data_IF_241913107318
#
_entry.id   IF_241913107318
#
_cell.length_a   1.000
_cell.length_b   1.000
_cell.length_c   1.000
_cell.angle_alpha   90.00
_cell.angle_beta   90.00
_cell.angle_gamma   90.00
#
_symmetry.space_group_name_H-M   'P 1'
#
loop_
_entity.id
_entity.type
_entity.pdbx_description
1 polymer ?
2 non-polymer ?
3 non-polymer ?
4 water ?
#
# COMPACT_ATOMS: atom_id res chain seq x y z
N UNK A 1 -7.13 18.35 4.03
CA UNK A 1 -6.65 16.98 3.78
C UNK A 1 -7.61 16.27 2.80
N UNK A 2 -7.57 14.94 2.79
CA UNK A 2 -8.66 14.01 2.40
C UNK A 2 -9.11 13.32 3.68
N UNK A 3 -10.29 12.78 3.69
CA UNK A 3 -10.83 12.00 4.83
C UNK A 3 -10.32 10.57 4.70
N UNK A 4 -9.72 10.07 5.75
CA UNK A 4 -9.30 8.66 5.86
C UNK A 4 -10.32 7.92 6.70
N UNK A 5 -10.72 6.68 6.39
CA UNK A 5 -10.26 5.95 5.21
C UNK A 5 -10.71 6.58 3.90
N UNK A 6 -9.91 6.44 2.86
CA UNK A 6 -10.12 7.10 1.56
C UNK A 6 -10.13 6.01 0.50
N UNK A 7 -11.11 6.07 -0.38
CA UNK A 7 -11.19 5.17 -1.54
C UNK A 7 -10.80 5.91 -2.81
N UNK A 8 -9.83 5.36 -3.53
CA UNK A 8 -9.40 5.81 -4.86
C UNK A 8 -9.87 4.76 -5.86
N UNK A 9 -10.90 5.03 -6.68
CA UNK A 9 -11.28 4.11 -7.73
C UNK A 9 -10.13 3.98 -8.71
N UNK A 10 -9.91 2.76 -9.23
CA UNK A 10 -8.89 2.46 -10.23
C UNK A 10 -9.65 1.99 -11.46
N UNK A 11 -10.06 2.89 -12.37
CA UNK A 11 -11.00 2.50 -13.43
C UNK A 11 -10.44 1.45 -14.39
N UNK A 12 -11.11 0.32 -14.51
CA UNK A 12 -10.60 -0.79 -15.31
C UNK A 12 -9.44 -1.51 -14.66
N UNK A 13 -9.27 -1.32 -13.37
CA UNK A 13 -8.22 -2.00 -12.63
C UNK A 13 -6.86 -1.47 -12.91
N UNK A 14 -5.88 -2.24 -12.51
CA UNK A 14 -4.45 -1.85 -12.66
C UNK A 14 -3.89 -2.55 -13.88
N UNK A 15 -2.76 -2.08 -14.33
CA UNK A 15 -2.11 -2.52 -15.58
C UNK A 15 -0.66 -2.15 -15.40
N UNK A 16 0.27 -2.87 -16.01
CA UNK A 16 1.64 -2.40 -15.99
C UNK A 16 1.74 -0.99 -16.60
N UNK A 17 2.63 -0.22 -15.98
CA UNK A 17 2.97 1.21 -16.26
C UNK A 17 2.06 2.19 -15.53
N UNK A 18 1.15 1.69 -14.71
CA UNK A 18 0.31 2.55 -13.87
C UNK A 18 1.08 2.84 -12.58
N UNK A 19 1.16 4.13 -12.31
CA UNK A 19 1.89 4.62 -11.10
C UNK A 19 0.90 5.29 -10.18
N UNK A 20 0.81 4.80 -8.93
CA UNK A 20 -0.05 5.42 -7.91
C UNK A 20 0.84 6.19 -6.93
N UNK A 21 0.49 7.44 -6.71
CA UNK A 21 1.24 8.31 -5.76
C UNK A 21 0.36 8.72 -4.61
N UNK A 22 0.86 8.51 -3.39
CA UNK A 22 0.12 8.84 -2.15
C UNK A 22 1.01 9.81 -1.38
N UNK A 23 0.51 10.99 -1.08
CA UNK A 23 1.24 11.99 -0.26
C UNK A 23 0.51 12.17 1.05
N UNK A 24 1.23 12.14 2.16
CA UNK A 24 0.60 12.44 3.45
C UNK A 24 1.65 12.68 4.51
N UNK A 25 1.19 12.82 5.73
CA UNK A 25 2.05 13.01 6.89
C UNK A 25 1.60 12.00 7.94
N UNK A 26 2.55 11.34 8.59
CA UNK A 26 2.23 10.35 9.63
C UNK A 26 1.79 11.12 10.88
N UNK A 27 0.73 10.69 11.54
CA UNK A 27 0.27 11.31 12.81
C UNK A 27 1.33 11.13 13.89
N UNK A 28 1.31 11.95 14.96
CA UNK A 28 2.19 11.65 16.07
C UNK A 28 1.70 10.34 16.72
N UNK A 29 2.63 9.56 17.23
CA UNK A 29 2.29 8.34 17.99
C UNK A 29 1.51 7.38 17.07
N UNK A 30 1.80 7.39 15.77
CA UNK A 30 1.14 6.43 14.85
C UNK A 30 1.35 4.99 15.30
N UNK A 31 0.36 4.16 14.99
CA UNK A 31 0.41 2.69 15.19
C UNK A 31 0.45 1.95 13.84
N UNK A 32 -0.35 2.36 12.85
CA UNK A 32 -0.39 1.66 11.54
C UNK A 32 -0.76 2.59 10.39
N UNK A 33 -0.35 2.13 9.21
CA UNK A 33 -0.86 2.62 7.91
C UNK A 33 -1.25 1.40 7.10
N UNK A 34 -2.27 1.55 6.23
CA UNK A 34 -2.57 0.47 5.28
C UNK A 34 -2.97 0.99 3.91
N UNK A 35 -2.38 0.37 2.89
CA UNK A 35 -2.89 0.46 1.50
C UNK A 35 -3.50 -0.89 1.18
N UNK A 36 -4.72 -0.88 0.68
CA UNK A 36 -5.41 -2.14 0.33
C UNK A 36 -5.88 -2.05 -1.12
N UNK A 37 -5.18 -2.72 -2.02
CA UNK A 37 -5.60 -2.80 -3.44
C UNK A 37 -6.63 -3.92 -3.53
N UNK A 38 -7.90 -3.60 -3.84
CA UNK A 38 -9.03 -4.56 -3.69
C UNK A 38 -9.53 -5.05 -5.04
N UNK A 39 -9.88 -6.33 -5.07
CA UNK A 39 -10.67 -6.97 -6.13
C UNK A 39 -11.97 -7.42 -5.46
N UNK A 40 -12.99 -6.60 -5.54
CA UNK A 40 -14.20 -6.86 -4.73
C UNK A 40 -13.80 -7.03 -3.26
N UNK A 41 -14.25 -8.11 -2.62
CA UNK A 41 -13.94 -8.32 -1.19
C UNK A 41 -12.51 -8.82 -1.00
N UNK A 42 -11.83 -9.25 -2.05
CA UNK A 42 -10.44 -9.74 -1.93
C UNK A 42 -9.49 -8.54 -1.88
N UNK A 43 -8.36 -8.76 -1.22
CA UNK A 43 -7.28 -7.74 -1.18
C UNK A 43 -6.13 -8.33 -1.94
N UNK A 44 -5.90 -7.82 -3.15
CA UNK A 44 -4.80 -8.31 -3.98
C UNK A 44 -3.46 -7.97 -3.35
N UNK A 45 -3.35 -6.80 -2.74
CA UNK A 45 -2.06 -6.29 -2.19
C UNK A 45 -2.42 -5.40 -1.02
N UNK A 46 -2.06 -5.90 0.15
CA UNK A 46 -2.13 -5.18 1.44
C UNK A 46 -0.73 -4.76 1.86
N UNK A 47 -0.50 -3.48 2.02
CA UNK A 47 0.80 -2.88 2.37
C UNK A 47 0.59 -2.22 3.72
N UNK A 48 1.23 -2.74 4.78
CA UNK A 48 0.79 -2.41 6.15
C UNK A 48 1.98 -2.13 7.05
N UNK A 49 2.51 -0.89 7.01
CA UNK A 49 3.46 -0.44 8.04
C UNK A 49 2.89 -0.50 9.45
N UNK A 50 3.63 -1.19 10.31
CA UNK A 50 3.30 -1.38 11.74
C UNK A 50 4.41 -0.74 12.61
N UNK A 51 4.07 0.32 13.35
CA UNK A 51 5.04 1.19 14.07
C UNK A 51 5.50 0.55 15.38
N UNK A 52 4.70 -0.35 15.93
CA UNK A 52 5.05 -0.97 17.23
C UNK A 52 4.53 -2.40 17.28
N UNK A 53 5.16 -3.31 16.57
CA UNK A 53 4.83 -4.75 16.70
C UNK A 53 5.89 -5.33 17.62
N UNK A 54 5.55 -5.54 18.89
CA UNK A 54 6.52 -6.00 19.92
C UNK A 54 7.75 -5.07 19.93
N UNK A 55 7.55 -3.74 19.86
CA UNK A 55 8.60 -2.68 19.95
C UNK A 55 9.54 -2.72 18.75
N UNK A 56 9.05 -3.25 17.62
CA UNK A 56 9.80 -3.24 16.35
C UNK A 56 8.90 -2.58 15.31
N UNK A 57 9.52 -1.98 14.30
CA UNK A 57 8.79 -1.34 13.19
C UNK A 57 8.94 -2.32 12.03
N UNK A 58 7.83 -2.70 11.38
CA UNK A 58 7.91 -3.68 10.28
C UNK A 58 6.81 -3.34 9.26
N UNK A 59 7.10 -3.57 7.99
CA UNK A 59 6.05 -3.49 6.94
C UNK A 59 5.57 -4.91 6.67
N UNK A 60 4.27 -5.12 6.84
CA UNK A 60 3.66 -6.43 6.51
C UNK A 60 2.96 -6.31 5.16
N UNK A 61 3.23 -7.22 4.25
CA UNK A 61 2.48 -7.31 2.95
C UNK A 61 1.78 -8.65 2.84
N UNK A 62 0.59 -8.70 2.27
CA UNK A 62 -0.18 -9.95 2.17
C UNK A 62 -1.32 -9.77 1.17
N UNK A 63 -2.02 -10.86 0.97
CA UNK A 63 -3.21 -10.98 0.10
C UNK A 63 -4.32 -11.66 0.88
N UNK A 64 -5.55 -11.21 0.72
CA UNK A 64 -6.75 -11.78 1.37
C UNK A 64 -7.65 -12.33 0.27
N UNK A 65 -7.89 -13.63 0.28
CA UNK A 65 -8.74 -14.36 -0.69
C UNK A 65 -9.87 -15.03 0.08
N UNK A 66 -11.12 -14.75 -0.32
CA UNK A 66 -12.31 -15.41 0.30
C UNK A 66 -12.24 -15.19 1.83
N UNK A 67 -11.90 -13.97 2.26
CA UNK A 67 -11.74 -13.56 3.69
C UNK A 67 -10.57 -14.21 4.44
N UNK A 68 -9.65 -14.91 3.79
CA UNK A 68 -8.50 -15.55 4.47
C UNK A 68 -7.22 -14.84 4.06
N UNK A 69 -6.41 -14.40 5.02
CA UNK A 69 -5.06 -13.87 4.77
C UNK A 69 -4.13 -15.02 4.41
N UNK A 70 -3.24 -14.79 3.49
CA UNK A 70 -2.22 -15.72 3.01
C UNK A 70 -0.97 -15.62 3.85
N UNK A 71 0.12 -16.05 3.26
CA UNK A 71 1.48 -15.98 3.86
C UNK A 71 1.93 -14.53 3.82
N UNK A 72 2.33 -13.98 4.96
CA UNK A 72 2.87 -12.60 5.00
C UNK A 72 4.26 -12.55 4.39
N UNK A 73 4.60 -11.43 3.75
CA UNK A 73 5.93 -11.01 3.30
C UNK A 73 6.34 -9.85 4.18
N UNK A 74 7.49 -9.97 4.84
CA UNK A 74 8.00 -8.94 5.77
C UNK A 74 9.36 -8.42 5.35
N UNK A 75 9.44 -7.10 5.49
CA UNK A 75 10.50 -6.13 5.17
C UNK A 75 10.94 -5.50 6.48
N UNK A 76 12.22 -5.50 6.86
CA UNK A 76 12.63 -4.71 8.05
C UNK A 76 13.02 -3.26 7.70
N UNK A 77 13.23 -2.88 6.44
CA UNK A 77 13.53 -1.47 6.12
C UNK A 77 12.23 -0.71 6.33
N UNK A 78 12.26 0.36 7.12
CA UNK A 78 11.05 1.06 7.60
C UNK A 78 11.25 2.56 7.47
N UNK A 79 10.95 3.15 6.28
CA UNK A 79 11.29 4.54 6.00
C UNK A 79 10.38 5.61 6.63
N UNK A 80 9.27 5.21 7.23
CA UNK A 80 8.26 6.11 7.84
C UNK A 80 8.69 6.51 9.25
N UNK A 81 8.29 7.72 9.62
CA UNK A 81 8.53 8.29 10.99
C UNK A 81 7.30 9.06 11.44
N UNK A 82 6.87 8.85 12.69
CA UNK A 82 5.73 9.56 13.27
C UNK A 82 6.01 11.07 13.10
N UNK A 83 4.99 11.77 12.64
CA UNK A 83 5.06 13.23 12.50
C UNK A 83 5.61 13.72 11.19
N UNK A 84 6.14 12.87 10.32
CA UNK A 84 6.89 13.35 9.15
C UNK A 84 6.16 13.07 7.84
N UNK A 85 6.29 13.98 6.86
CA UNK A 85 5.68 13.83 5.54
C UNK A 85 6.38 12.72 4.75
N UNK A 86 5.55 11.97 4.00
CA UNK A 86 6.02 10.87 3.12
C UNK A 86 5.36 10.98 1.75
N UNK A 87 5.99 10.29 0.82
CA UNK A 87 5.48 9.99 -0.53
C UNK A 87 5.59 8.48 -0.75
N UNK A 88 4.48 7.81 -1.02
CA UNK A 88 4.52 6.40 -1.44
C UNK A 88 4.23 6.35 -2.92
N UNK A 89 5.07 5.66 -3.67
CA UNK A 89 4.80 5.44 -5.11
C UNK A 89 4.67 3.94 -5.33
N UNK A 90 3.55 3.52 -5.91
CA UNK A 90 3.37 2.09 -6.23
C UNK A 90 3.31 1.99 -7.76
N UNK A 91 4.33 1.37 -8.36
CA UNK A 91 4.39 1.16 -9.81
C UNK A 91 3.98 -0.28 -10.10
N UNK A 92 2.96 -0.43 -10.95
CA UNK A 92 2.55 -1.80 -11.36
C UNK A 92 3.51 -2.27 -12.46
N UNK A 93 4.19 -3.38 -12.25
CA UNK A 93 5.09 -3.96 -13.27
C UNK A 93 4.45 -5.29 -13.68
N UNK A 94 4.96 -5.93 -14.76
CA UNK A 94 4.34 -7.18 -15.20
C UNK A 94 4.18 -8.27 -14.14
N UNK A 95 5.20 -8.47 -13.30
CA UNK A 95 5.25 -9.62 -12.36
C UNK A 95 4.98 -9.16 -10.91
N UNK A 96 4.92 -7.86 -10.64
CA UNK A 96 4.91 -7.39 -9.23
C UNK A 96 4.45 -5.93 -9.14
N UNK A 97 4.04 -5.58 -7.93
CA UNK A 97 3.96 -4.16 -7.51
C UNK A 97 5.36 -3.76 -7.02
N UNK A 98 5.81 -2.62 -7.47
CA UNK A 98 7.12 -2.05 -7.01
C UNK A 98 6.82 -0.80 -6.17
N UNK A 99 7.29 -0.76 -4.92
CA UNK A 99 6.98 0.34 -3.97
C UNK A 99 8.24 1.13 -3.67
N UNK A 100 8.17 2.44 -3.85
CA UNK A 100 9.21 3.38 -3.40
C UNK A 100 8.59 4.31 -2.37
N UNK A 101 9.37 4.69 -1.34
CA UNK A 101 8.97 5.72 -0.36
C UNK A 101 10.02 6.82 -0.37
N UNK A 102 9.56 8.02 -0.51
CA UNK A 102 10.47 9.21 -0.49
C UNK A 102 11.55 9.02 -1.56
N UNK A 103 11.15 8.55 -2.73
CA UNK A 103 12.02 8.37 -3.94
C UNK A 103 13.03 7.24 -3.78
N UNK A 104 12.99 6.46 -2.73
CA UNK A 104 13.90 5.31 -2.55
C UNK A 104 13.13 4.00 -2.67
N UNK A 105 13.57 3.11 -3.55
CA UNK A 105 13.02 1.75 -3.62
C UNK A 105 12.90 1.11 -2.25
N UNK A 106 11.76 0.54 -1.95
CA UNK A 106 11.51 -0.16 -0.68
C UNK A 106 11.38 -1.66 -0.92
N UNK A 107 10.40 -2.08 -1.74
CA UNK A 107 10.08 -3.52 -1.85
C UNK A 107 9.29 -3.77 -3.13
N UNK A 108 9.24 -5.07 -3.44
CA UNK A 108 8.35 -5.52 -4.52
C UNK A 108 7.52 -6.65 -3.98
N UNK A 109 6.34 -6.82 -4.55
CA UNK A 109 5.34 -7.83 -4.12
C UNK A 109 4.82 -8.51 -5.38
N UNK A 110 5.17 -9.82 -5.60
CA UNK A 110 4.74 -10.67 -6.77
C UNK A 110 3.21 -10.66 -6.79
N UNK A 111 2.69 -10.60 -8.00
CA UNK A 111 1.22 -10.73 -8.22
C UNK A 111 0.73 -12.12 -7.83
N UNK A 112 -0.14 -12.16 -6.84
CA UNK A 112 -0.82 -13.41 -6.47
C UNK A 112 -2.21 -13.41 -7.12
N UNK A 113 -2.90 -12.28 -7.10
CA UNK A 113 -4.16 -12.09 -7.87
C UNK A 113 -3.71 -11.79 -9.30
N UNK A 114 -4.25 -12.48 -10.29
CA UNK A 114 -3.77 -12.46 -11.69
C UNK A 114 -4.65 -11.53 -12.51
N UNK A 115 -5.89 -11.29 -12.07
CA UNK A 115 -6.86 -10.49 -12.86
C UNK A 115 -6.64 -9.03 -12.48
N UNK A 116 -5.55 -8.49 -12.97
CA UNK A 116 -5.15 -7.09 -12.64
C UNK A 116 -6.23 -6.09 -13.00
N UNK A 117 -6.94 -6.30 -14.10
CA UNK A 117 -7.97 -5.33 -14.54
C UNK A 117 -9.22 -5.42 -13.68
N UNK A 118 -9.25 -6.29 -12.65
CA UNK A 118 -10.37 -6.37 -11.68
C UNK A 118 -9.96 -5.82 -10.32
N UNK A 119 -8.73 -5.32 -10.17
CA UNK A 119 -8.26 -4.64 -8.92
C UNK A 119 -8.65 -3.17 -9.02
N UNK A 120 -9.90 -2.88 -8.72
CA UNK A 120 -10.61 -1.69 -9.18
C UNK A 120 -10.71 -0.61 -8.09
N UNK A 121 -10.16 -0.84 -6.90
CA UNK A 121 -10.19 0.21 -5.87
C UNK A 121 -8.92 0.12 -5.04
N UNK A 122 -8.49 1.26 -4.53
CA UNK A 122 -7.41 1.37 -3.51
C UNK A 122 -7.97 2.03 -2.27
N UNK A 123 -7.96 1.30 -1.16
CA UNK A 123 -8.29 1.80 0.18
C UNK A 123 -7.05 2.34 0.87
N UNK A 124 -7.09 3.58 1.35
CA UNK A 124 -5.95 4.17 2.12
C UNK A 124 -6.45 4.43 3.53
N UNK A 125 -5.80 3.88 4.53
CA UNK A 125 -6.32 3.97 5.92
C UNK A 125 -5.16 4.08 6.91
N UNK A 126 -5.50 4.37 8.16
CA UNK A 126 -4.50 4.41 9.25
C UNK A 126 -4.18 5.82 9.74
N UNK A 127 -3.01 5.90 10.38
CA UNK A 127 -2.70 7.02 11.29
C UNK A 127 -1.96 8.07 10.49
N UNK A 128 -2.62 8.64 9.51
CA UNK A 128 -2.02 9.62 8.58
C UNK A 128 -2.95 10.80 8.38
N UNK A 129 -2.36 11.95 8.07
CA UNK A 129 -3.08 13.04 7.39
C UNK A 129 -2.84 12.82 5.91
N UNK A 130 -3.88 12.53 5.14
CA UNK A 130 -3.72 12.23 3.71
C UNK A 130 -3.86 13.53 2.89
N UNK A 131 -2.81 13.89 2.19
CA UNK A 131 -2.73 15.14 1.38
C UNK A 131 -3.34 14.88 0.01
N UNK A 132 -2.92 13.82 -0.67
CA UNK A 132 -3.44 13.54 -2.02
C UNK A 132 -3.19 12.08 -2.36
N UNK A 133 -3.98 11.58 -3.29
CA UNK A 133 -3.86 10.23 -3.86
C UNK A 133 -4.25 10.26 -5.32
N UNK A 134 -3.39 9.84 -6.21
CA UNK A 134 -3.68 9.95 -7.66
C UNK A 134 -2.96 8.85 -8.40
N UNK A 135 -3.17 8.76 -9.71
CA UNK A 135 -2.44 7.81 -10.57
C UNK A 135 -2.11 8.50 -11.89
N UNK A 136 -1.12 7.93 -12.54
CA UNK A 136 -0.76 8.32 -13.93
C UNK A 136 -0.20 7.11 -14.65
N UNK A 137 -0.27 7.14 -15.99
CA UNK A 137 0.28 6.09 -16.86
C UNK A 137 1.62 6.61 -17.31
N UNK A 138 2.71 5.91 -17.01
CA UNK A 138 4.09 6.33 -17.38
C UNK A 138 4.59 5.51 -18.57
X LIG B 1 -7.12 -13.78 -10.01
X LIG C 1 -12.02 13.16 1.06
X LIG D 1 -3.58 -9.74 10.38
X LIG D 1 -1.89 -9.19 7.21
X LIG D 1 -3.06 -9.14 8.15
X LIG D 1 -3.75 -7.79 8.29
X LIG D 1 -4.84 -7.83 9.38
X LIG D 1 -4.34 -8.45 10.67
X LIG D 1 -2.68 -11.61 11.55
X LIG D 1 -2.54 -9.56 9.42
X LIG D 1 -2.94 -10.19 11.54
X LIG D 1 -3.51 -7.49 11.38
X LIG D 1 -3.17 -7.76 12.66
X LIG D 1 -5.33 -6.50 9.69
X LIG D 1 -6.40 -6.07 9.00
X LIG D 1 -2.78 -6.77 8.54
X LIG D 1 -1.26 -10.48 7.16
X LIG D 1 -6.86 -6.65 8.04
X LIG D 1 -3.46 -8.79 13.24
X LIG D 1 -2.44 -6.64 13.33
X LIG D 1 -6.98 -4.80 9.56
X LIG D 1 -8.07 -4.23 8.92
X LIG D 1 -6.52 -4.21 10.75
X LIG D 1 -8.68 -3.10 9.44
X LIG D 1 -7.15 -3.08 11.25
X LIG D 1 -8.24 -2.52 10.62
X LIG D 1 -8.94 -1.31 11.20
X LIG D 1 -1.79 -6.96 14.52
X LIG D 1 -2.27 -5.36 12.79
X LIG D 1 -0.98 -6.04 15.16
X LIG D 1 -1.47 -4.46 13.46
X LIG D 1 -1.24 -3.12 12.87
X LIG D 1 -0.81 -4.77 14.64
X LIG D 1 -1.65 -2.90 11.71
X LIG D 1 -0.56 -2.32 13.53
#
# INVERSE_FOLDING_TARGET
MLIVPYNLPLPGGVVPRMLITILGTVKPNANRIALDFQRGNDVAFHFNPRFNENNRRVIVCNTKLDNNWGREERQSVFPFESGKPFKIQVLVEPDHFKVAVNDAHLLQYNHRVKKLNEISKLGISGDIDLTSASYTMI
CL CL
CL CL
5EI C1 C6 C5 C4 C3 C2 C7 O5 O1 O2 C8 O3 C9 O4 O6 O8 O7 CA1 CB1 CB2 CB6 CB3 CB5 CB4 C10 CA6 CA2 CA5 CA3 N1 CA4 ON2 ON1
#
